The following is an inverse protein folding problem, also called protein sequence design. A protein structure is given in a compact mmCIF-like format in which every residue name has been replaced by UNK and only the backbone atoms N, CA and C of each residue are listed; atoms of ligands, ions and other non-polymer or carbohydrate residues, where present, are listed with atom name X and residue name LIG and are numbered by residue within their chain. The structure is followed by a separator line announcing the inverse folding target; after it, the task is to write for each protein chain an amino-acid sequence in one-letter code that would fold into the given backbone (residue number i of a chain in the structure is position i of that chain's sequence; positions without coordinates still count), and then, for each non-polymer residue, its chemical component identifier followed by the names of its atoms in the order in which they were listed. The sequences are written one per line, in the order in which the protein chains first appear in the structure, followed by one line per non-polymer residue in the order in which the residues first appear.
data_IF_189245010868
#
_entry.id   IF_189245010868
#
_cell.length_a   1.000
_cell.length_b   1.000
_cell.length_c   1.000
_cell.angle_alpha   90.00
_cell.angle_beta   90.00
_cell.angle_gamma   90.00
#
_symmetry.space_group_name_H-M   'P 1'
#
loop_
_entity.id
_entity.type
_entity.pdbx_description
1 polymer ?
#
# COMPACT_ATOMS: atom_id res chain seq x y z
N UNK A 1 -8.07 14.02 8.40
CA UNK A 1 -8.41 14.14 7.37
C UNK A 1 -9.80 13.74 6.66
N UNK A 2 -10.64 13.45 7.40
CA UNK A 2 -12.52 13.36 7.34
C UNK A 2 -12.71 14.93 6.42
N UNK A 3 -12.48 15.86 7.63
CA UNK A 3 -12.85 17.44 7.68
C UNK A 3 -12.71 17.99 6.73
N UNK A 4 -11.27 17.82 6.27
CA UNK A 4 -10.75 18.15 4.95
C UNK A 4 -11.53 18.17 3.80
N UNK A 5 -11.88 16.92 3.73
CA UNK A 5 -12.65 16.19 2.13
C UNK A 5 -13.72 17.11 2.17
N UNK A 6 -14.42 17.31 3.82
CA UNK A 6 -15.44 17.52 3.70
C UNK A 6 -15.66 19.02 3.54
N UNK A 7 -14.79 19.69 3.37
CA UNK A 7 -14.26 21.22 3.09
C UNK A 7 -14.20 21.24 2.01
N UNK A 8 -13.91 20.39 1.43
CA UNK A 8 -13.39 20.74 -0.34
C UNK A 8 -14.75 20.17 -0.85
N UNK A 9 -15.68 19.37 0.00
CA UNK A 9 -16.74 18.95 -0.95
C UNK A 9 -17.66 20.37 -0.88
N UNK A 10 -17.61 21.18 0.60
CA UNK A 10 -18.77 22.37 0.58
C UNK A 10 -17.80 23.40 -0.57
N UNK A 11 -16.81 23.62 -0.70
CA UNK A 11 -16.33 24.58 -1.92
C UNK A 11 -16.78 24.57 -2.91
N UNK A 12 -16.48 23.48 -3.28
CA UNK A 12 -16.98 22.30 -4.83
C UNK A 12 -18.66 22.76 -4.55
N UNK A 13 -19.32 22.85 -3.38
CA UNK A 13 -20.59 23.49 -3.68
C UNK A 13 -20.72 24.58 -3.89
N UNK A 14 -20.46 25.29 -2.92
CA UNK A 14 -20.52 26.53 -3.18
C UNK A 14 -20.15 27.10 -4.13
N UNK A 15 -19.38 26.56 -5.23
CA UNK A 15 -18.97 27.41 -6.43
C UNK A 15 -19.45 26.62 -7.94
N UNK A 16 -20.64 25.84 -7.81
CA UNK A 16 -21.56 25.22 -8.20
C UNK A 16 -22.71 25.97 -8.21
N UNK A 17 -23.28 26.47 -6.99
CA UNK A 17 -23.86 27.14 -6.59
C UNK A 17 -24.01 28.71 -7.08
N UNK A 18 -22.53 29.31 -7.03
CA UNK A 18 -22.16 30.83 -7.70
C UNK A 18 -22.75 30.79 -9.20
N UNK A 19 -21.87 29.95 -9.30
CA UNK A 19 -22.07 29.26 -10.76
C UNK A 19 -23.71 29.32 -11.46
N UNK A 20 -24.26 28.74 -10.61
CA UNK A 20 -26.04 27.90 -10.82
C UNK A 20 -26.78 29.93 -10.42
N UNK A 21 -26.24 30.56 -9.54
CA UNK A 21 -27.41 31.52 -9.48
C UNK A 21 -26.54 33.22 -10.79
N UNK A 22 -25.27 32.87 -10.86
CA UNK A 22 -24.59 33.88 -11.76
C UNK A 22 -25.08 33.71 -12.93
N UNK A 23 -24.83 32.65 -13.52
CA UNK A 23 -25.33 32.08 -15.20
C UNK A 23 -26.54 31.16 -15.32
N UNK A 24 -27.90 31.78 -14.29
CA UNK A 24 -29.14 31.63 -14.70
C UNK A 24 -29.75 32.11 -16.27
N UNK A 25 -28.90 32.55 -17.16
CA UNK A 25 -29.50 32.67 -18.92
C UNK A 25 -29.77 31.24 -19.10
N UNK A 26 -30.73 31.11 -20.23
CA UNK A 26 -30.79 30.37 -20.86
C UNK A 26 -30.40 30.25 -21.94
N UNK A 27 -29.83 28.97 -22.13
CA UNK A 27 -28.87 28.82 -23.40
C UNK A 27 -29.88 27.79 -24.22
N UNK A 28 -29.98 28.09 -25.51
CA UNK A 28 -30.40 27.23 -26.30
C UNK A 28 -29.04 25.90 -26.79
N UNK A 29 -29.76 25.26 -26.65
CA UNK A 29 -28.61 23.58 -26.25
C UNK A 29 -29.61 22.90 -27.66
N UNK A 30 -28.63 23.36 -29.07
CA UNK A 30 -28.77 22.12 -30.27
C UNK A 30 -28.22 21.27 -30.26
N UNK A 31 -28.73 19.99 -30.33
CA UNK A 31 -28.02 18.50 -30.19
C UNK A 31 -27.81 17.93 -31.36
N UNK A 32 -26.45 18.45 -32.20
CA UNK A 32 -26.28 17.95 -33.64
C UNK A 32 -25.93 16.66 -33.48
N UNK A 33 -26.42 15.78 -34.39
CA UNK A 33 -27.11 15.68 -35.41
C UNK A 33 -29.06 15.92 -35.26
N UNK A 34 -28.92 15.37 -34.32
CA UNK A 34 -30.44 15.60 -33.94
C UNK A 34 -31.53 17.05 -34.54
N UNK A 35 -32.67 17.26 -35.07
CA UNK A 35 -33.23 18.45 -34.72
C UNK A 35 -34.13 18.73 -33.72
N UNK A 36 -33.02 18.39 -32.27
CA UNK A 36 -33.59 18.58 -30.82
C UNK A 36 -32.74 20.06 -30.51
N UNK A 37 -33.76 21.37 -29.79
CA UNK A 37 -33.22 22.07 -29.26
C UNK A 37 -33.57 21.93 -28.32
N UNK A 38 -32.85 22.52 -26.94
CA UNK A 38 -33.74 22.00 -25.65
C UNK A 38 -32.72 23.60 -24.91
N UNK A 39 -33.43 24.54 -24.76
CA UNK A 39 -33.28 25.76 -23.86
C UNK A 39 -33.38 25.50 -21.92
N UNK A 40 -32.07 25.63 -21.70
CA UNK A 40 -31.74 25.06 -20.34
C UNK A 40 -30.52 26.28 -19.74
N UNK A 41 -30.80 26.54 -18.59
CA UNK A 41 -29.62 27.19 -17.64
C UNK A 41 -28.56 26.51 -18.20
N UNK A 42 -27.29 27.60 -18.28
CA UNK A 42 -25.93 26.88 -18.31
C UNK A 42 -25.44 26.25 -17.08
N UNK A 43 -25.55 26.40 -16.04
CA UNK A 43 -25.19 25.46 -15.18
C UNK A 43 -25.22 24.28 -14.95
N UNK A 44 -26.67 23.98 -15.27
CA UNK A 44 -27.39 22.38 -15.63
C UNK A 44 -26.48 21.95 -16.79
N UNK A 45 -25.89 22.43 -17.97
CA UNK A 45 -25.14 21.96 -18.51
C UNK A 45 -23.77 21.38 -18.15
N UNK A 46 -22.91 22.37 -17.00
CA UNK A 46 -22.27 21.51 -16.44
C UNK A 46 -21.81 21.09 -15.04
N UNK A 47 -23.38 21.59 -14.35
CA UNK A 47 -23.22 20.04 -13.54
C UNK A 47 -23.66 18.90 -13.66
N UNK A 48 -24.04 18.54 -15.33
CA UNK A 48 -24.55 17.31 -15.40
C UNK A 48 -23.22 16.55 -15.97
N UNK A 49 -22.48 17.19 -16.83
CA UNK A 49 -21.37 17.20 -17.35
C UNK A 49 -20.11 16.51 -16.39
N UNK A 50 -20.33 17.57 -15.36
CA UNK A 50 -19.04 17.36 -13.93
C UNK A 50 -19.51 15.85 -13.17
N UNK A 51 -21.07 15.82 -13.16
CA UNK A 51 -22.11 14.62 -12.62
C UNK A 51 -21.50 13.40 -13.08
N UNK A 52 -21.53 13.20 -14.57
CA UNK A 52 -21.15 12.38 -15.44
C UNK A 52 -19.52 11.54 -15.47
N UNK A 53 -19.06 12.43 -15.26
CA UNK A 53 -17.14 12.44 -15.42
C UNK A 53 -17.46 11.93 -13.76
N UNK A 54 -17.99 12.49 -12.59
CA UNK A 54 -17.52 11.82 -11.43
C UNK A 54 -18.48 10.75 -11.13
N UNK A 55 -19.32 10.08 -11.78
CA UNK A 55 -20.02 8.39 -12.26
C UNK A 55 -19.52 7.72 -13.17
N UNK A 56 -18.69 8.26 -13.55
CA UNK A 56 -17.93 7.57 -14.54
C UNK A 56 -16.37 7.07 -13.74
N UNK A 57 -15.96 7.74 -13.32
CA UNK A 57 -14.36 7.87 -12.66
C UNK A 57 -15.02 6.73 -11.07
N UNK A 58 -16.14 6.92 -10.13
CA UNK A 58 -16.33 6.14 -9.67
C UNK A 58 -17.00 4.86 -10.51
N UNK A 59 -17.22 4.53 -11.27
CA UNK A 59 -17.82 3.03 -11.92
C UNK A 59 -16.54 2.50 -12.40
N UNK A 60 -15.45 3.23 -13.10
CA UNK A 60 -14.41 2.45 -13.30
C UNK A 60 -13.75 2.18 -12.10
N UNK A 61 -13.44 3.46 -10.96
CA UNK A 61 -12.77 3.07 -9.99
C UNK A 61 -12.84 1.66 -9.08
N UNK A 62 -14.35 1.77 -9.03
CA UNK A 62 -15.11 0.72 -8.36
C UNK A 62 -14.93 -0.84 -8.82
N UNK A 63 -14.60 -0.46 -10.55
CA UNK A 63 -14.62 -1.76 -11.10
C UNK A 63 -12.99 -2.56 -11.04
N UNK A 64 -11.83 -1.25 -11.19
CA UNK A 64 -10.74 -1.74 -10.94
C UNK A 64 -10.40 -2.32 -9.38
N UNK A 65 -10.90 -1.50 -8.44
CA UNK A 65 -11.17 -2.23 -7.01
C UNK A 65 -11.88 -3.16 -6.96
N UNK A 66 -12.88 -3.73 -7.27
CA UNK A 66 -13.36 -4.88 -7.53
C UNK A 66 -12.63 -6.02 -7.79
N UNK A 67 -11.92 -5.71 -9.18
CA UNK A 67 -11.00 -6.58 -9.83
C UNK A 67 -9.44 -7.04 -8.41
N UNK A 68 -9.22 -6.06 -7.72
CA UNK A 68 -7.82 -6.02 -7.19
C UNK A 68 -8.93 -6.94 -5.53
N UNK A 69 -9.68 -6.68 -5.52
CA UNK A 69 -10.48 -7.68 -4.04
C UNK A 69 -10.37 -9.40 -4.28
N UNK A 70 -10.47 -9.34 -5.77
CA UNK A 70 -10.57 -10.67 -6.42
C UNK A 70 -9.30 -11.54 -6.44
N UNK A 71 -8.13 -10.80 -7.11
CA UNK A 71 -6.80 -11.04 -6.83
C UNK A 71 -5.97 -10.86 -5.64
N UNK A 72 -6.13 -10.10 -4.59
CA UNK A 72 -6.01 -10.00 -3.11
C UNK A 72 -6.37 -11.61 -2.61
N UNK A 73 -7.44 -12.11 -2.63
CA UNK A 73 -7.81 -13.48 -2.23
C UNK A 73 -7.07 -14.40 -2.78
N UNK A 74 -6.67 -14.09 -3.93
CA UNK A 74 -5.86 -15.31 -4.76
C UNK A 74 -4.40 -15.71 -4.19
N UNK A 75 -3.87 -14.38 -4.24
CA UNK A 75 -2.70 -14.02 -3.41
C UNK A 75 -2.32 -14.59 -2.18
N UNK A 76 -3.62 -14.28 -1.55
CA UNK A 76 -3.82 -14.83 0.06
C UNK A 76 -3.50 -16.14 0.10
N UNK A 77 -3.80 -16.96 -0.51
CA UNK A 77 -4.17 -18.56 -1.01
C UNK A 77 -2.90 -19.28 -1.23
N UNK A 78 -2.44 -18.86 -2.23
CA UNK A 78 -0.96 -18.84 -2.56
C UNK A 78 0.19 -18.66 -1.76
N UNK A 79 0.35 -17.43 -0.64
CA UNK A 79 0.89 -17.42 0.60
C UNK A 79 0.81 -18.48 1.27
N UNK A 80 -0.54 -18.67 1.99
CA UNK A 80 -1.02 -19.99 3.02
C UNK A 80 -0.45 -21.13 2.06
N UNK A 81 -0.64 -21.57 1.02
CA UNK A 81 -0.02 -22.72 0.68
C UNK A 81 1.39 -23.27 0.52
N UNK A 82 2.34 -22.02 -0.01
CA UNK A 82 3.54 -21.74 0.25
C UNK A 82 4.04 -22.01 1.74
N UNK A 83 3.46 -21.57 2.43
CA UNK A 83 3.94 -21.86 4.09
C UNK A 83 3.76 -23.15 4.56
N UNK A 84 2.40 -23.59 3.86
CA UNK A 84 2.03 -25.09 4.23
C UNK A 84 3.28 -26.14 3.81
N UNK A 85 3.28 -25.70 2.65
CA UNK A 85 4.60 -26.23 1.57
C UNK A 85 5.96 -26.06 2.87
N UNK A 86 6.49 -25.25 2.90
CA UNK A 86 7.64 -24.82 3.76
C UNK A 86 7.33 -25.58 4.99
N UNK A 87 6.23 -25.59 5.88
CA UNK A 87 6.38 -26.13 6.97
C UNK A 87 6.55 -27.61 6.88
N UNK A 88 5.52 -28.14 5.63
CA UNK A 88 5.68 -30.05 5.33
C UNK A 88 7.43 -30.20 4.85
N UNK A 89 8.38 -29.09 4.49
CA UNK A 89 9.52 -29.49 4.04
C UNK A 89 10.53 -29.38 5.37
N UNK A 90 10.09 -28.77 5.88
CA UNK A 90 11.08 -28.51 7.30
C UNK A 90 10.55 -29.62 7.84
N UNK A 91 9.30 -30.02 8.30
CA UNK A 91 9.13 -31.66 9.51
C UNK A 91 9.67 -32.76 8.83
N UNK A 92 9.68 -32.84 7.18
CA UNK A 92 10.42 -34.05 6.58
C UNK A 92 11.84 -33.82 6.94
N UNK A 93 12.83 -32.78 6.79
CA UNK A 93 13.50 -32.70 7.11
C UNK A 93 14.48 -32.65 8.22
N UNK A 94 13.66 -32.69 9.39
CA UNK A 94 13.28 -32.79 10.60
C UNK A 94 13.74 -34.46 11.40
N UNK A 95 12.48 -34.92 10.16
CA UNK A 95 12.06 -36.48 10.58
C UNK A 95 13.27 -37.29 9.81
N UNK A 96 14.21 -36.92 8.41
CA UNK A 96 14.96 -37.85 7.67
C UNK A 96 16.25 -37.12 8.30
N UNK A 97 16.73 -36.04 9.45
CA UNK A 97 17.80 -35.72 10.15
C UNK A 97 18.02 -37.25 10.73
N UNK A 98 19.33 -37.87 10.33
CA UNK A 98 19.65 -38.94 10.38
C UNK A 98 20.11 -38.95 11.98
N UNK A 99 20.09 -39.74 12.99
CA UNK A 99 20.22 -39.48 14.75
C UNK A 99 21.92 -39.45 14.42
N UNK A 100 22.38 -39.22 13.94
CA UNK A 100 23.74 -38.49 13.82
C UNK A 100 23.96 -37.90 14.74
N UNK A 101 23.36 -37.91 15.97
CA UNK A 101 23.92 -36.41 16.74
C UNK A 101 23.40 -36.77 18.52
N UNK A 102 23.43 -38.29 18.43
CA UNK A 102 23.39 -39.05 19.67
C UNK A 102 24.93 -38.30 20.89
N UNK A 103 24.45 -37.14 21.34
CA UNK A 103 25.47 -37.25 22.65
C UNK A 103 26.68 -36.09 22.65
N UNK A 104 26.11 -34.66 22.55
CA UNK A 104 27.58 -33.73 23.28
C UNK A 104 27.39 -32.22 22.15
N UNK A 105 26.18 -31.20 21.64
CA UNK A 105 26.69 -30.21 21.16
C UNK A 105 25.63 -29.59 21.60
N UNK A 106 25.29 -29.02 22.70
CA UNK A 106 24.56 -27.99 23.57
C UNK A 106 25.39 -26.56 23.10
N UNK A 107 24.70 -25.40 22.25
CA UNK A 107 25.25 -24.06 21.96
C UNK A 107 26.88 -23.72 21.84
N UNK A 108 27.47 -24.81 21.29
CA UNK A 108 29.22 -23.97 21.70
C UNK A 108 29.75 -24.06 20.06
N UNK A 109 29.11 -24.49 18.45
CA UNK A 109 30.46 -24.35 17.78
C UNK A 109 29.96 -23.31 17.02
N UNK A 110 29.24 -22.44 16.22
CA UNK A 110 28.80 -21.14 15.99
C UNK A 110 29.56 -19.93 16.52
N UNK A 111 29.49 -20.00 17.23
CA UNK A 111 29.71 -19.05 18.95
C UNK A 111 31.48 -18.90 19.01
N UNK A 112 32.00 -20.15 18.96
CA UNK A 112 33.27 -20.20 18.62
C UNK A 112 33.93 -19.72 17.49
N UNK A 113 33.00 -19.92 16.90
CA UNK A 113 33.26 -19.42 15.25
C UNK A 113 33.73 -17.94 14.59
N UNK A 114 32.68 -17.79 15.48
CA UNK A 114 31.95 -15.92 15.58
C UNK A 114 33.42 -15.78 16.08
N UNK A 115 33.63 -16.10 17.57
CA UNK A 115 34.51 -15.14 18.34
C UNK A 115 35.80 -15.78 18.11
N UNK A 116 36.39 -16.94 17.28
CA UNK A 116 37.91 -16.36 16.57
C UNK A 116 37.80 -15.64 15.85
N UNK A 117 37.03 -15.67 15.19
CA UNK A 117 36.88 -14.69 13.90
C UNK A 117 37.19 -13.34 13.99
N UNK A 118 36.39 -12.84 15.28
CA UNK A 118 36.72 -11.21 16.23
C UNK A 118 37.54 -11.32 16.71
N UNK A 119 38.65 -12.27 17.27
CA UNK A 119 39.50 -12.63 17.47
C UNK A 119 41.31 -12.38 16.69
N UNK A 120 40.93 -12.51 15.12
CA UNK A 120 41.66 -12.73 14.23
C UNK A 120 41.12 -11.08 13.42
N UNK A 121 40.33 -10.45 13.68
CA UNK A 121 40.24 -8.65 13.41
C UNK A 121 40.61 -8.06 13.75
N UNK A 122 40.47 -7.91 15.05
CA UNK A 122 41.03 -6.97 16.02
C UNK A 122 42.80 -7.21 16.64
N UNK A 123 43.72 -7.38 15.81
CA UNK A 123 45.25 -6.66 16.05
C UNK A 123 45.13 -5.43 16.79
N UNK A 124 44.28 -4.25 16.26
CA UNK A 124 44.94 -3.04 16.25
C UNK A 124 43.34 -2.02 17.03
N UNK A 125 42.85 -2.86 17.91
CA UNK A 125 42.28 -2.12 19.32
C UNK A 125 42.81 -2.05 20.26
N UNK A 126 44.21 -2.11 20.93
CA UNK A 126 45.03 -1.80 22.42
C UNK A 126 44.14 -0.60 22.96
N UNK A 127 43.11 -0.41 23.29
CA UNK A 127 43.94 1.02 24.37
C UNK A 127 44.64 0.87 25.13
N UNK A 128 45.57 2.39 24.65
CA UNK A 128 46.56 2.92 24.98
C UNK A 128 46.35 2.35 26.63
N UNK A 129 47.29 1.92 27.64
CA UNK A 129 48.00 1.75 29.00
C UNK A 129 47.88 3.25 29.27
N UNK A 130 47.02 3.33 29.95
CA UNK A 130 46.95 4.81 31.01
C UNK A 130 47.73 3.91 32.35
N UNK A 131 48.70 4.53 32.47
CA UNK A 131 49.59 4.43 33.59
C UNK A 131 48.49 4.98 34.51
N UNK A 132 48.83 4.34 36.45
CA UNK A 132 48.36 4.60 37.63
C UNK A 132 48.35 6.00 38.22
N UNK A 133 47.37 6.85 38.28
CA UNK A 133 47.57 8.50 39.32
C UNK A 133 48.45 7.97 40.33
N UNK A 134 50.10 9.12 40.01
CA UNK A 134 50.42 9.57 41.41
C UNK A 134 50.06 10.54 42.53
N UNK A 135 49.61 10.19 43.77
CA UNK A 135 49.67 11.04 44.69
C UNK A 135 50.41 12.29 44.40
#
# INVERSE_FOLDING_TARGET
MKILYRALILLFLLLAVLLAVSNAGMVALTLWPLPFTVAAPLYLLILSVLLLGVLAGLGLGWWAARHHRRRAREHGKEAARLDREVTRLRELLAVHRPATGGRGETHAPAQRAIERQSALVAPDLMPARRGPPAP
#
